data_IF_383757004590
#
_entry.id   IF_383757004590
#
_cell.length_a   1.000
_cell.length_b   1.000
_cell.length_c   1.000
_cell.angle_alpha   90.00
_cell.angle_beta   90.00
_cell.angle_gamma   90.00
#
_symmetry.space_group_name_H-M   'P 1'
#
loop_
_entity.id
_entity.type
_entity.pdbx_description
1 polymer ?
#
# COMPACT_ATOMS: atom_id res chain seq x y z
N UNK A 1 -44.12 10.05 27.48
CA UNK A 1 -43.48 9.49 26.14
C UNK A 1 -42.92 8.07 25.95
N UNK A 2 -43.06 7.40 24.90
CA UNK A 2 -42.82 6.44 24.61
C UNK A 2 -41.17 6.05 24.76
N UNK A 3 -40.96 5.49 25.63
CA UNK A 3 -39.28 5.06 25.58
C UNK A 3 -38.91 4.33 24.31
N UNK A 4 -38.77 5.28 23.79
CA UNK A 4 -38.00 4.93 22.21
C UNK A 4 -36.65 3.84 21.86
N UNK A 5 -36.75 3.04 22.52
CA UNK A 5 -35.66 1.92 22.96
C UNK A 5 -34.60 1.66 21.17
N UNK A 6 -33.36 2.28 21.25
CA UNK A 6 -32.77 1.69 20.13
C UNK A 6 -32.44 0.52 19.60
N UNK A 7 -32.49 0.33 18.21
CA UNK A 7 -32.63 -0.82 17.72
C UNK A 7 -31.66 -2.02 18.03
N UNK A 8 -30.41 -1.44 18.82
CA UNK A 8 -29.39 -2.35 18.68
C UNK A 8 -29.69 -2.56 20.24
N UNK A 9 -30.58 -1.79 21.47
CA UNK A 9 -30.69 -2.15 22.30
C UNK A 9 -31.58 -3.40 22.04
N UNK A 10 -32.74 -3.05 21.39
CA UNK A 10 -34.23 -4.58 21.14
C UNK A 10 -33.01 -5.45 21.05
N UNK A 11 -32.22 -5.57 19.86
CA UNK A 11 -31.92 -7.16 19.57
C UNK A 11 -30.86 -7.05 20.02
N UNK A 12 -30.03 -6.67 21.79
CA UNK A 12 -28.96 -7.16 22.02
C UNK A 12 -27.69 -6.78 20.93
N UNK A 13 -26.86 -6.97 22.23
CA UNK A 13 -24.82 -6.47 21.15
C UNK A 13 -24.46 -7.73 20.30
N UNK A 14 -25.00 -9.02 20.66
CA UNK A 14 -24.68 -10.24 19.97
C UNK A 14 -24.89 -10.44 18.34
N UNK A 15 -26.77 -10.08 18.49
CA UNK A 15 -27.37 -10.28 17.41
C UNK A 15 -26.96 -9.14 16.49
N UNK A 16 -26.98 -7.51 17.12
CA UNK A 16 -26.24 -6.79 16.13
C UNK A 16 -25.14 -6.66 15.95
N UNK A 17 -24.42 -7.02 16.22
CA UNK A 17 -22.66 -7.48 15.78
C UNK A 17 -22.71 -8.83 14.77
N UNK A 18 -23.82 -9.83 14.54
CA UNK A 18 -24.25 -10.71 13.64
C UNK A 18 -24.47 -9.70 12.53
N UNK A 19 -25.07 -9.06 12.48
CA UNK A 19 -25.66 -8.28 11.54
C UNK A 19 -24.72 -7.56 10.55
N UNK A 20 -24.29 -6.82 11.56
CA UNK A 20 -23.03 -5.86 11.34
C UNK A 20 -22.22 -6.37 10.64
N UNK A 21 -21.58 -7.62 10.93
CA UNK A 21 -20.40 -8.38 10.72
C UNK A 21 -20.96 -8.77 8.78
N UNK A 22 -21.84 -8.47 8.56
CA UNK A 22 -22.79 -9.19 7.47
C UNK A 22 -22.20 -7.81 6.35
N UNK A 23 -21.73 -6.53 6.67
CA UNK A 23 -21.35 -5.66 5.55
C UNK A 23 -19.56 -6.01 5.28
N UNK A 24 -19.48 -5.99 4.07
CA UNK A 24 -18.41 -6.26 3.03
C UNK A 24 -17.49 -4.84 3.13
N UNK A 25 -18.59 -3.97 2.57
CA UNK A 25 -17.46 -2.60 2.61
C UNK A 25 -17.17 -2.04 3.79
N UNK A 26 -16.25 -1.41 3.45
CA UNK A 26 -16.23 -0.76 5.29
C UNK A 26 -16.77 0.51 5.12
N UNK A 27 -17.34 1.14 4.07
CA UNK A 27 -17.58 2.44 4.01
C UNK A 27 -19.23 2.09 4.53
N UNK A 28 -19.95 1.15 4.60
CA UNK A 28 -20.96 0.32 5.35
C UNK A 28 -21.28 0.54 6.54
N UNK A 29 -19.79 -0.14 7.32
CA UNK A 29 -19.88 0.31 8.80
C UNK A 29 -19.72 1.45 9.28
N UNK A 30 -19.09 2.22 8.79
CA UNK A 30 -19.23 3.55 8.94
C UNK A 30 -20.38 4.52 8.32
N UNK A 31 -21.13 4.41 7.48
CA UNK A 31 -22.28 4.54 7.62
C UNK A 31 -23.55 4.27 9.04
N UNK A 32 -23.46 3.00 9.15
CA UNK A 32 -24.40 2.22 10.22
C UNK A 32 -23.40 2.91 11.82
N UNK A 33 -22.29 3.67 11.57
CA UNK A 33 -22.04 4.06 12.63
C UNK A 33 -21.91 5.71 13.51
N UNK A 34 -22.65 6.11 12.29
CA UNK A 34 -23.61 7.01 11.47
C UNK A 34 -25.17 7.49 12.08
N UNK A 35 -25.48 6.19 12.69
CA UNK A 35 -27.07 6.04 12.39
C UNK A 35 -27.81 6.53 14.00
N UNK A 36 -26.75 6.33 15.28
CA UNK A 36 -27.29 6.75 16.52
C UNK A 36 -25.90 6.66 17.07
N UNK A 37 -25.86 7.04 18.41
CA UNK A 37 -24.94 6.88 19.35
C UNK A 37 -24.84 5.50 19.72
N UNK A 38 -25.62 4.61 20.49
CA UNK A 38 -25.99 3.42 20.37
C UNK A 38 -24.76 2.52 19.25
N UNK A 39 -24.86 2.48 18.15
CA UNK A 39 -24.85 2.18 16.72
C UNK A 39 -23.48 2.44 16.67
N UNK A 40 -22.70 3.70 16.64
CA UNK A 40 -21.60 4.02 16.81
C UNK A 40 -20.75 3.29 18.25
N UNK A 41 -21.14 3.41 19.45
CA UNK A 41 -20.81 2.70 20.24
C UNK A 41 -20.62 1.03 20.16
N UNK A 42 -21.73 0.45 19.19
CA UNK A 42 -21.15 -0.74 18.99
C UNK A 42 -20.00 -1.30 18.07
N UNK A 43 -19.81 -0.48 16.60
CA UNK A 43 -19.26 -0.79 15.79
C UNK A 43 -17.74 -0.40 16.32
N UNK A 44 -17.85 0.62 17.42
CA UNK A 44 -16.63 1.04 17.31
C UNK A 44 -15.47 -0.34 18.27
N UNK A 45 -16.39 -0.62 19.40
CA UNK A 45 -16.41 -1.93 20.44
C UNK A 45 -15.52 -3.35 19.54
N UNK A 46 -16.95 -3.33 18.52
CA UNK A 46 -16.89 -4.65 18.43
C UNK A 46 -15.72 -4.58 16.90
N UNK A 47 -14.47 -3.85 17.09
CA UNK A 47 -13.33 -3.56 16.08
C UNK A 47 -13.49 -4.47 14.37
N UNK A 48 -14.97 -4.24 14.29
CA UNK A 48 -15.61 -5.17 13.05
C UNK A 48 -14.53 -4.44 11.43
N UNK A 49 -14.28 -3.19 11.69
CA UNK A 49 -13.25 -2.76 10.22
C UNK A 49 -12.03 -3.44 10.19
N UNK A 50 -11.72 -3.60 11.35
CA UNK A 50 -10.03 -4.20 11.40
C UNK A 50 -10.27 -5.80 11.47
N UNK A 51 -11.52 -6.46 11.78
CA UNK A 51 -11.68 -7.85 11.05
C UNK A 51 -11.92 -8.14 9.88
N UNK A 52 -13.04 -7.20 9.31
CA UNK A 52 -13.34 -6.70 7.52
C UNK A 52 -11.77 -6.86 7.04
N UNK A 53 -10.82 -5.57 7.53
CA UNK A 53 -9.26 -5.54 6.82
C UNK A 53 -8.58 -6.83 6.94
N UNK A 54 -8.44 -7.32 8.24
CA UNK A 54 -7.96 -8.77 8.27
C UNK A 54 -8.15 -10.01 7.19
N UNK A 55 -9.79 -10.19 6.90
CA UNK A 55 -10.06 -10.84 6.21
C UNK A 55 -9.78 -10.59 4.73
N UNK A 56 -10.22 -9.53 4.03
CA UNK A 56 -9.40 -8.78 3.00
C UNK A 56 -8.19 -9.08 2.72
N UNK A 57 -7.14 -8.88 3.62
CA UNK A 57 -5.98 -8.85 3.82
C UNK A 57 -5.40 -9.39 4.74
N UNK A 58 -4.98 -10.42 4.47
CA UNK A 58 -4.58 -11.67 5.95
C UNK A 58 -2.79 -10.86 6.05
N UNK A 59 -2.45 -10.40 4.88
CA UNK A 59 -1.06 -9.82 5.37
C UNK A 59 -0.80 -8.85 6.64
N UNK A 60 -2.43 -8.28 7.09
CA UNK A 60 -2.14 -7.19 7.67
C UNK A 60 -2.39 -7.66 9.22
N UNK A 61 -2.16 -9.17 9.43
CA UNK A 61 -2.42 -9.77 10.99
C UNK A 61 -0.86 -9.58 11.38
N UNK A 62 0.33 -8.86 10.53
CA UNK A 62 1.67 -8.75 11.19
C UNK A 62 1.49 -7.07 11.76
N UNK A 63 0.56 -6.01 11.92
CA UNK A 63 0.42 -5.06 12.24
C UNK A 63 0.15 -5.14 13.95
N UNK A 64 1.76 -4.49 14.09
CA UNK A 64 2.07 -4.73 16.21
C UNK A 64 0.92 -3.36 16.65
N UNK A 65 1.47 -2.03 15.69
CA UNK A 65 1.13 -1.02 16.34
C UNK A 65 0.89 0.33 15.34
N UNK A 66 0.30 0.92 15.73
CA UNK A 66 -0.18 2.07 14.55
C UNK A 66 0.02 3.71 15.24
N UNK A 67 0.77 4.20 14.02
CA UNK A 67 1.61 5.57 14.69
C UNK A 67 0.47 6.65 14.24
N UNK A 68 -0.11 7.10 15.06
CA UNK A 68 -0.97 8.56 14.11
C UNK A 68 0.16 9.77 14.01
N UNK A 69 0.30 10.24 13.11
CA UNK A 69 1.47 11.23 13.24
C UNK A 69 0.42 12.75 12.71
N UNK A 70 -0.08 13.37 13.99
CA UNK A 70 -0.32 14.77 13.54
C UNK A 70 0.15 15.79 13.40
N UNK A 71 0.47 17.19 12.71
CA UNK A 71 1.64 18.26 12.40
C UNK A 71 1.38 19.42 13.13
N UNK A 72 0.38 19.28 14.21
CA UNK A 72 0.52 20.29 15.49
C UNK A 72 1.00 19.54 16.59
N UNK A 73 2.34 20.72 16.79
CA UNK A 73 2.65 20.39 18.41
C UNK A 73 1.10 21.01 19.58
N UNK A 74 0.45 19.74 19.63
CA UNK A 74 -0.19 19.58 20.83
C UNK A 74 0.34 18.88 22.08
N UNK A 75 1.03 19.52 22.72
CA UNK A 75 1.73 19.12 24.13
C UNK A 75 0.40 19.13 25.15
N UNK A 76 -0.67 18.25 24.66
CA UNK A 76 -1.49 18.28 25.72
C UNK A 76 -2.01 16.55 25.79
N UNK A 77 -1.25 15.51 26.41
CA UNK A 77 -1.26 14.70 27.28
C UNK A 77 -2.03 15.03 28.20
N UNK A 78 -3.55 15.57 28.47
CA UNK A 78 -4.72 15.31 29.42
C UNK A 78 -4.56 13.67 29.65
N UNK A 79 -3.91 14.10 31.33
CA UNK A 79 -4.07 12.64 31.96
C UNK A 79 -5.90 12.20 32.32
N UNK A 80 -6.39 11.75 30.52
CA UNK A 80 -7.55 11.11 30.51
C UNK A 80 -7.48 9.96 31.22
N UNK A 81 -8.72 9.31 32.05
CA UNK A 81 -9.27 8.17 32.70
C UNK A 81 -9.18 6.84 32.05
N UNK A 82 -8.53 6.13 32.73
CA UNK A 82 -8.37 4.62 32.30
C UNK A 82 -9.74 4.27 30.48
N UNK A 83 -10.86 4.85 30.59
CA UNK A 83 -11.97 4.16 30.23
C UNK A 83 -11.54 5.56 28.85
N UNK A 84 -11.71 6.38 29.04
CA UNK A 84 -11.82 7.33 28.02
C UNK A 84 -10.53 6.95 27.39
N UNK A 85 -9.06 6.89 27.49
CA UNK A 85 -8.23 6.38 26.97
C UNK A 85 -8.80 5.16 25.65
N UNK A 86 -9.62 4.18 26.88
CA UNK A 86 -9.59 3.05 26.04
C UNK A 86 -10.77 3.19 24.90
N UNK A 87 -11.26 4.06 25.16
CA UNK A 87 -12.44 3.97 24.06
C UNK A 87 -11.57 4.98 22.77
N UNK A 88 -10.76 6.44 23.31
CA UNK A 88 -10.45 6.62 22.24
C UNK A 88 -9.32 5.62 21.21
N UNK A 89 -8.66 4.98 21.65
CA UNK A 89 -8.09 4.09 21.43
C UNK A 89 -8.69 3.03 20.09
N UNK A 90 -10.04 2.85 20.36
CA UNK A 90 -10.43 1.78 19.85
C UNK A 90 -11.33 2.56 18.36
N UNK A 91 -11.63 4.25 18.73
CA UNK A 91 -12.28 4.86 18.14
C UNK A 91 -10.95 4.94 16.89
N UNK A 92 -10.23 5.74 17.00
CA UNK A 92 -8.34 5.34 16.16
C UNK A 92 -8.24 4.30 15.39
N UNK A 93 -8.79 3.25 16.37
CA UNK A 93 -8.43 1.78 15.53
C UNK A 93 -9.68 1.88 14.05
N UNK A 94 -11.01 1.72 14.89
CA UNK A 94 -11.98 1.93 13.69
C UNK A 94 -11.41 2.72 12.75
N UNK A 95 -11.11 3.62 13.03
CA UNK A 95 -10.65 4.80 12.06
C UNK A 95 -10.07 4.39 10.69
N UNK A 96 -8.60 4.25 11.78
CA UNK A 96 -7.90 3.61 10.49
C UNK A 96 -7.59 2.39 9.85
N UNK A 97 -8.61 1.57 10.56
CA UNK A 97 -9.15 0.54 9.64
C UNK A 97 -10.09 0.79 8.30
N UNK A 98 -10.90 1.70 8.64
CA UNK A 98 -11.50 2.07 7.78
C UNK A 98 -10.94 2.52 6.25
N UNK A 99 -10.35 3.84 6.94
CA UNK A 99 -9.37 4.55 5.70
C UNK A 99 -8.61 3.72 5.26
N UNK A 100 -7.77 2.32 5.66
CA UNK A 100 -6.59 1.51 4.98
C UNK A 100 -7.79 0.74 4.58
N UNK A 101 -8.78 -0.27 4.54
CA UNK A 101 -9.74 -0.49 3.65
C UNK A 101 -10.07 -0.06 2.36
N UNK A 102 -10.43 1.16 2.92
CA UNK A 102 -10.62 2.07 1.80
C UNK A 102 -9.78 2.71 0.74
N UNK A 103 -8.58 2.70 1.06
CA UNK A 103 -7.44 3.14 0.82
C UNK A 103 -6.78 1.82 -0.17
N UNK A 104 -7.63 0.20 0.14
CA UNK A 104 -7.31 -0.70 -0.74
C UNK A 104 -8.30 -0.66 -1.81
N UNK A 105 -9.52 -0.66 -1.48
CA UNK A 105 -10.39 -0.93 -2.34
C UNK A 105 -11.03 -0.03 -3.12
N UNK A 106 -10.01 1.26 -3.56
CA UNK A 106 -10.17 2.03 -4.90
C UNK A 106 -9.65 1.69 -6.18
N UNK A 107 -10.22 2.06 -6.90
CA UNK A 107 -9.42 1.31 -8.47
C UNK A 107 -8.45 1.98 -9.05
N UNK A 108 -7.84 3.23 -8.52
CA UNK A 108 -7.28 4.42 -9.38
C UNK A 108 -5.74 3.33 -9.03
N UNK A 109 -4.92 2.84 -9.91
CA UNK A 109 -4.12 2.08 -10.36
C UNK A 109 -2.88 2.88 -11.12
N UNK A 110 -2.06 2.78 -10.98
CA UNK A 110 -0.65 3.42 -11.17
C UNK A 110 0.31 2.26 -11.43
N UNK A 111 1.61 3.35 -12.33
CA UNK A 111 2.92 2.49 -12.09
C UNK A 111 2.94 2.47 -10.89
N UNK A 112 3.36 1.36 -10.02
CA UNK A 112 3.92 1.51 -8.47
C UNK A 112 5.97 1.30 -8.78
N UNK A 113 6.60 1.07 -9.79
CA UNK A 113 8.21 1.57 -9.95
C UNK A 113 8.57 2.85 -9.49
N UNK A 114 9.04 3.28 -8.75
CA UNK A 114 10.02 4.14 -8.87
C UNK A 114 11.48 4.24 -8.97
N UNK A 115 12.19 3.23 -8.53
CA UNK A 115 13.59 2.96 -8.86
C UNK A 115 13.80 1.46 -9.31
N UNK A 116 15.00 1.74 -10.45
CA UNK A 116 15.66 -0.14 -10.09
C UNK A 116 16.72 0.20 -9.09
N UNK A 117 16.97 -1.07 -8.84
CA UNK A 117 17.33 -1.49 -7.41
C UNK A 117 19.03 -2.14 -7.86
N UNK A 118 18.52 -3.23 -8.42
CA UNK A 118 19.81 -3.94 -8.78
C UNK A 118 19.12 -5.04 -9.71
N UNK A 119 20.47 -5.78 -10.45
CA UNK A 119 19.97 -7.16 -11.80
C UNK A 119 20.95 -8.33 -10.32
N UNK A 120 20.94 -9.58 -10.87
CA UNK A 120 21.46 -10.63 -10.61
C UNK A 120 23.23 -10.32 -11.50
N UNK A 121 22.89 -10.37 -12.64
CA UNK A 121 23.64 -9.79 -13.37
C UNK A 121 23.18 -8.59 -14.74
N UNK A 122 24.70 -8.61 -15.25
CA UNK A 122 24.38 -7.54 -16.03
C UNK A 122 25.86 -7.61 -17.17
N UNK A 123 25.48 -7.79 -18.55
CA UNK A 123 26.32 -8.03 -19.31
C UNK A 123 27.53 -6.92 -20.04
N UNK A 124 26.93 -6.12 -20.58
CA UNK A 124 27.84 -4.80 -20.98
C UNK A 124 26.80 -3.70 -20.06
N UNK A 125 27.58 -3.71 -18.97
CA UNK A 125 27.39 -2.44 -18.05
C UNK A 125 28.31 -0.96 -18.16
N UNK A 126 27.58 0.39 -18.17
CA UNK A 126 26.18 0.41 -17.85
C UNK A 126 25.17 0.61 -19.03
N UNK A 127 25.74 0.17 -20.03
CA UNK A 127 24.49 0.39 -21.49
C UNK A 127 23.50 -0.70 -21.43
N UNK A 128 23.48 -1.87 -20.73
CA UNK A 128 22.56 -2.59 -20.97
C UNK A 128 21.85 -2.83 -19.39
N UNK A 129 21.78 -1.86 -18.81
CA UNK A 129 21.76 -1.87 -17.18
C UNK A 129 20.46 -1.82 -17.09
N UNK A 130 19.89 -2.16 -15.89
CA UNK A 130 17.91 -2.99 -15.12
C UNK A 130 17.62 -1.24 -15.35
N UNK A 131 18.05 -0.21 -15.50
CA UNK A 131 17.40 1.73 -15.53
C UNK A 131 17.09 1.75 -16.93
N UNK A 132 17.31 0.97 -17.78
CA UNK A 132 16.85 0.70 -19.09
C UNK A 132 15.29 0.33 -19.08
N UNK A 133 14.72 -0.66 -18.23
CA UNK A 133 13.58 -1.02 -18.25
C UNK A 133 12.53 -0.28 -17.59
N UNK A 134 13.16 0.98 -16.67
CA UNK A 134 12.17 1.74 -16.24
C UNK A 134 11.38 2.36 -17.71
N UNK A 135 11.84 3.10 -19.33
CA UNK A 135 11.30 3.47 -20.22
C UNK A 135 10.64 2.39 -20.34
N UNK A 136 9.08 3.53 -20.92
CA UNK A 136 8.46 2.60 -21.77
C UNK A 136 8.78 1.75 -23.35
N UNK A 137 10.09 2.44 -23.76
CA UNK A 137 10.20 2.51 -25.33
C UNK A 137 11.47 2.08 -25.18
N UNK A 138 11.76 0.40 -26.13
CA UNK A 138 13.07 -0.09 -25.95
C UNK A 138 14.21 0.72 -27.23
N UNK A 139 13.97 2.21 -27.77
CA UNK A 139 14.59 2.40 -28.12
C UNK A 139 14.48 4.11 -27.41
N UNK A 140 15.41 4.66 -27.46
CA UNK A 140 15.72 5.85 -26.97
C UNK A 140 16.78 6.79 -27.80
N UNK A 141 16.10 7.80 -28.49
CA UNK A 141 17.37 8.23 -29.47
C UNK A 141 17.30 7.32 -30.72
N UNK A 142 18.39 7.36 -30.68
CA UNK A 142 19.13 6.15 -32.04
C UNK A 142 19.46 4.57 -31.46
N UNK A 143 19.13 4.51 -30.07
CA UNK A 143 19.72 3.64 -29.25
C UNK A 143 19.11 2.90 -28.41
N UNK A 144 18.94 1.42 -28.88
CA UNK A 144 18.55 0.31 -27.60
C UNK A 144 18.40 0.37 -26.28
N UNK A 145 17.72 0.39 -25.92
CA UNK A 145 17.53 0.66 -24.39
C UNK A 145 16.94 -0.53 -23.86
N UNK A 146 17.36 -1.53 -23.02
CA UNK A 146 17.33 -2.53 -22.57
C UNK A 146 18.25 -3.44 -21.49
N UNK A 147 17.67 -4.23 -20.76
CA UNK A 147 18.75 -4.57 -19.80
C UNK A 147 19.05 -5.75 -20.34
N UNK A 148 20.36 -6.31 -19.97
CA UNK A 148 20.88 -7.84 -20.64
C UNK A 148 21.71 -8.33 -19.56
N UNK A 149 21.13 -9.58 -19.20
CA UNK A 149 21.89 -10.66 -18.48
C UNK A 149 23.14 -11.21 -18.80
N UNK A 150 24.37 -11.71 -18.34
CA UNK A 150 24.94 -11.80 -18.57
C UNK A 150 25.23 -13.47 -19.33
N UNK A 151 25.76 -13.67 -20.08
CA UNK A 151 25.74 -15.13 -20.76
C UNK A 151 26.38 -16.42 -20.36
N UNK A 152 24.98 -17.47 -20.43
CA UNK A 152 25.19 -18.80 -19.25
C UNK A 152 24.80 -19.82 -20.06
N UNK A 153 25.72 -21.03 -19.87
CA UNK A 153 25.77 -21.85 -20.83
C UNK A 153 25.01 -23.00 -20.12
N UNK A 154 24.26 -23.06 -18.89
CA UNK A 154 23.06 -23.45 -18.81
C UNK A 154 21.85 -22.84 -18.73
N UNK A 155 20.75 -23.32 -19.58
CA UNK A 155 19.44 -22.83 -19.51
C UNK A 155 18.63 -22.28 -18.35
N UNK A 156 18.60 -23.66 -17.28
CA UNK A 156 18.06 -23.51 -16.03
C UNK A 156 18.59 -22.41 -15.03
N UNK A 157 19.68 -22.10 -15.21
CA UNK A 157 19.95 -20.78 -13.96
C UNK A 157 19.24 -19.65 -14.40
N UNK A 158 18.61 -18.84 -13.27
CA UNK A 158 17.86 -17.76 -13.58
C UNK A 158 18.64 -16.53 -13.30
N UNK A 159 17.68 -15.59 -13.73
CA UNK A 159 18.12 -14.03 -14.02
C UNK A 159 17.00 -13.91 -12.95
N UNK A 160 17.54 -12.05 -11.99
CA UNK A 160 16.68 -11.73 -11.21
C UNK A 160 16.83 -9.88 -11.81
N UNK A 161 15.81 -9.24 -11.34
CA UNK A 161 15.87 -7.50 -11.51
C UNK A 161 14.36 -7.22 -10.29
N UNK A 162 15.49 -6.74 -9.25
CA UNK A 162 14.87 -5.94 -8.28
C UNK A 162 14.54 -4.13 -8.19
N UNK A 163 13.16 -4.10 -8.06
CA UNK A 163 12.86 -2.86 -7.96
C UNK A 163 12.13 -2.18 -6.21
N UNK A 164 12.22 -1.02 -6.34
CA UNK A 164 11.67 0.03 -5.30
C UNK A 164 10.26 0.48 -5.50
N UNK A 165 9.47 0.33 -5.06
CA UNK A 165 8.00 0.52 -5.22
C UNK A 165 7.98 2.85 -4.41
N UNK A 166 6.87 2.77 -5.47
CA UNK A 166 6.14 4.29 -4.93
C UNK A 166 5.84 4.40 -3.19
N UNK A 167 5.84 3.26 -2.15
CA UNK A 167 5.38 3.58 -0.96
C UNK A 167 5.77 2.05 -0.56
N UNK A 168 5.97 2.21 0.70
CA UNK A 168 6.76 0.64 1.37
C UNK A 168 4.76 0.21 1.17
N UNK A 169 3.84 0.36 1.30
CA UNK A 169 3.09 0.04 1.40
C UNK A 169 1.83 0.08 0.39
N UNK A 170 2.32 -0.87 -0.53
CA UNK A 170 1.38 -1.06 -1.98
C UNK A 170 0.65 -1.87 -2.23
N UNK A 171 -0.81 -2.28 -3.11
CA UNK A 171 -1.38 -3.25 -3.20
C UNK A 171 -0.59 -3.26 -4.91
N UNK A 172 -0.56 -4.43 -4.92
CA UNK A 172 -0.18 -5.03 -6.81
C UNK A 172 -1.48 -6.01 -6.99
N UNK A 173 -1.36 -5.69 -8.07
CA UNK A 173 -2.68 -7.11 -8.69
C UNK A 173 -1.96 -7.15 -10.04
N UNK A 174 -1.28 -6.60 -10.78
CA UNK A 174 -0.38 -7.15 -12.23
C UNK A 174 1.39 -6.76 -12.43
N UNK A 175 1.71 -7.50 -12.71
CA UNK A 175 3.23 -7.07 -13.46
C UNK A 175 3.28 -6.69 -15.02
N UNK A 176 3.42 -6.41 -15.31
CA UNK A 176 3.52 -6.24 -17.09
C UNK A 176 5.47 -6.09 -17.40
N UNK A 177 5.61 -7.01 -18.34
CA UNK A 177 7.01 -7.19 -19.11
C UNK A 177 7.26 -7.26 -20.25
N UNK A 178 8.20 -6.28 -20.69
CA UNK A 178 8.46 -6.99 -22.30
C UNK A 178 9.84 -7.14 -22.72
N UNK A 179 9.85 -8.28 -23.04
CA UNK A 179 11.23 -8.84 -23.42
C UNK A 179 11.68 -7.82 -24.59
N UNK A 180 13.13 -8.37 -24.68
CA UNK A 180 13.66 -7.50 -25.89
C UNK A 180 13.81 -8.38 -26.82
N UNK A 181 13.98 -7.84 -28.17
CA UNK A 181 13.97 -8.18 -29.20
C UNK A 181 15.58 -7.35 -30.04
N UNK A 182 16.23 -8.80 -30.04
CA UNK A 182 17.71 -7.85 -30.80
C UNK A 182 17.39 -7.40 -32.52
N UNK A 183 16.77 -6.31 -32.72
CA UNK A 183 16.21 -5.62 -33.90
C UNK A 183 17.95 -5.66 -34.63
N UNK A 184 19.37 -5.32 -34.50
CA UNK A 184 20.48 -5.20 -34.46
C UNK A 184 21.03 -6.61 -34.95
N UNK A 185 20.51 -7.93 -34.81
CA UNK A 185 20.85 -9.13 -34.32
C UNK A 185 20.33 -9.82 -35.85
N UNK A 186 20.95 -11.08 -36.77
CA UNK A 186 20.22 -11.63 -38.05
C UNK A 186 19.42 -12.62 -37.08
N UNK A 187 18.32 -12.67 -38.00
CA UNK A 187 17.16 -13.44 -37.77
C UNK A 187 15.90 -12.80 -36.60
N UNK A 188 16.36 -11.44 -35.76
CA UNK A 188 15.94 -10.66 -35.22
C UNK A 188 15.65 -11.38 -33.57
N UNK A 189 16.07 -12.23 -33.08
CA UNK A 189 15.72 -13.10 -32.35
C UNK A 189 15.22 -12.16 -31.11
N UNK A 190 14.78 -13.15 -29.86
CA UNK A 190 13.78 -12.57 -28.87
C UNK A 190 14.76 -13.34 -27.65
N UNK A 191 15.18 -12.52 -26.35
CA UNK A 191 15.70 -13.07 -25.56
C UNK A 191 15.00 -13.10 -24.29
N UNK A 192 13.90 -13.72 -24.14
CA UNK A 192 13.33 -13.85 -23.77
C UNK A 192 12.90 -14.69 -22.58
N UNK A 193 12.49 -14.99 -20.90
CA UNK A 193 12.53 -15.95 -20.28
C UNK A 193 11.37 -16.91 -20.80
N UNK A 194 11.27 -18.42 -20.02
CA UNK A 194 10.37 -18.94 -20.15
C UNK A 194 8.96 -18.60 -19.30
N UNK A 195 9.60 -18.37 -18.09
CA UNK A 195 8.43 -18.28 -17.43
C UNK A 195 8.91 -16.94 -16.39
N UNK A 196 7.94 -16.18 -15.54
CA UNK A 196 8.91 -15.43 -14.62
C UNK A 196 7.41 -16.16 -13.45
N UNK A 197 8.74 -15.51 -12.07
CA UNK A 197 7.74 -15.42 -10.72
C UNK A 197 8.38 -14.41 -10.09
N UNK A 198 7.35 -13.89 -9.61
CA UNK A 198 7.16 -12.19 -8.52
C UNK A 198 7.72 -12.67 -7.39
N UNK A 199 8.56 -11.68 -6.39
CA UNK A 199 8.83 -11.88 -5.07
C UNK A 199 8.41 -10.95 -4.55
N UNK A 200 7.13 -10.33 -3.54
CA UNK A 200 7.74 -8.78 -2.85
C UNK A 200 7.63 -8.82 -1.23
N UNK A 201 8.18 -8.09 -0.53
CA UNK A 201 8.53 -7.76 0.69
C UNK A 201 9.12 -6.56 0.86
N UNK A 202 10.42 -6.39 1.46
CA UNK A 202 11.06 -5.25 2.40
C UNK A 202 12.65 -5.92 2.07
N UNK A 203 13.42 -5.12 2.48
CA UNK A 203 14.37 -4.73 2.10
C UNK A 203 15.10 -4.75 3.76
N UNK A 204 16.13 -5.60 4.11
CA UNK A 204 16.77 -5.56 5.71
C UNK A 204 17.81 -4.56 6.04
N UNK A 205 18.15 -4.03 5.43
CA UNK A 205 18.93 -2.94 5.82
C UNK A 205 18.50 -1.55 5.69
N UNK A 206 18.39 -0.44 6.67
CA UNK A 206 18.23 1.13 5.96
C UNK A 206 18.43 1.86 5.20
N UNK A 207 17.58 1.61 3.73
CA UNK A 207 17.92 2.46 2.62
C UNK A 207 18.64 3.33 2.64
N UNK A 208 18.44 4.35 3.75
CA UNK A 208 18.74 5.61 3.75
C UNK A 208 20.33 5.73 3.92
N UNK A 209 20.90 4.88 3.69
CA UNK A 209 22.79 5.15 4.57
C UNK A 209 22.96 3.81 3.50
N UNK A 210 23.04 3.51 2.15
CA UNK A 210 23.51 2.60 1.89
C UNK A 210 23.61 2.54 0.08
N UNK A 211 23.15 2.95 -0.62
CA UNK A 211 23.25 3.08 -2.11
C UNK A 211 24.58 2.44 -2.49
N UNK A 212 25.24 2.35 -1.98
CA UNK A 212 27.14 2.35 -2.27
C UNK A 212 27.38 0.84 -1.96
N UNK A 213 25.87 0.37 -0.80
CA UNK A 213 26.73 -1.34 -0.16
C UNK A 213 26.10 -2.48 -0.97
N UNK A 214 25.08 -1.75 -1.95
CA UNK A 214 23.60 -2.72 -2.53
C UNK A 214 24.16 -3.22 -3.45
N UNK A 215 24.90 -1.97 -4.40
CA UNK A 215 25.56 -3.10 -5.42
C UNK A 215 26.93 -2.49 -5.93
N UNK A 216 27.53 -3.63 -6.73
CA UNK A 216 29.54 -3.30 -6.88
C UNK A 216 29.07 -2.36 -8.27
N UNK A 217 30.56 -2.12 -8.39
CA UNK A 217 30.78 -1.22 -9.74
C UNK A 217 30.35 -1.94 -10.83
N UNK A 218 29.98 -2.92 -11.20
CA UNK A 218 29.21 -3.45 -12.56
C UNK A 218 27.75 -3.50 -12.03
N UNK A 219 27.16 -2.93 -11.02
CA UNK A 219 25.84 -2.36 -10.67
C UNK A 219 25.03 -3.83 -10.33
N UNK A 220 26.14 -4.98 -10.10
CA UNK A 220 25.22 -6.47 -9.55
C UNK A 220 25.44 -6.67 -8.13
N UNK A 221 24.50 -7.28 -7.28
CA UNK A 221 24.80 -7.37 -6.02
C UNK A 221 25.39 -7.64 -5.46
N UNK A 222 26.07 -6.75 -3.95
CA UNK A 222 27.18 -7.22 -3.07
C UNK A 222 26.85 -8.43 -2.57
N UNK A 223 27.72 -9.56 -2.38
CA UNK A 223 27.26 -10.83 -1.78
C UNK A 223 26.51 -11.53 -1.82
N UNK A 224 26.04 -12.83 -0.59
CA UNK A 224 24.82 -13.44 -1.54
C UNK A 224 23.06 -12.57 -1.63
N UNK A 225 22.67 -13.02 -2.83
CA UNK A 225 21.04 -12.24 -3.00
C UNK A 225 20.39 -12.58 -2.07
N UNK A 226 20.23 -13.16 -1.28
CA UNK A 226 19.28 -13.99 -0.40
C UNK A 226 19.55 -13.39 1.10
N UNK A 227 20.63 -12.68 1.48
CA UNK A 227 20.42 -12.12 3.04
C UNK A 227 19.86 -10.33 3.35
N UNK A 228 19.95 -9.79 1.58
CA UNK A 228 19.44 -8.18 1.81
C UNK A 228 17.95 -8.52 2.10
N UNK A 229 17.18 -8.84 1.17
CA UNK A 229 15.96 -9.06 0.95
C UNK A 229 15.23 -10.39 1.86
N UNK A 230 13.97 -9.76 2.29
CA UNK A 230 12.69 -10.71 3.03
C UNK A 230 11.91 -10.38 2.42
N UNK A 231 11.20 -11.65 1.76
CA UNK A 231 10.04 -11.88 1.21
C UNK A 231 8.72 -12.72 1.87
N UNK A 232 8.36 -11.91 1.92
CA UNK A 232 6.47 -12.49 2.22
C UNK A 232 5.52 -12.53 1.28
N UNK A 233 5.65 -12.57 0.24
CA UNK A 233 4.68 -13.13 -1.00
C UNK A 233 5.64 -13.64 -1.94
N UNK A 234 5.15 -14.83 -2.72
CA UNK A 234 6.06 -15.52 -3.75
C UNK A 234 5.12 -15.98 -4.41
N UNK A 235 4.69 -15.67 -5.81
CA UNK A 235 3.88 -15.69 -6.61
C UNK A 235 3.84 -17.20 -7.73
N UNK A 236 3.27 -18.22 -8.03
CA UNK A 236 3.34 -19.03 -8.92
C UNK A 236 4.26 -18.71 -10.23
N UNK A 237 4.38 -19.31 -10.84
CA UNK A 237 4.99 -19.33 -12.29
C UNK A 237 4.27 -18.75 -13.27
N UNK A 238 4.07 -17.75 -14.20
CA UNK A 238 3.76 -16.95 -15.10
C UNK A 238 4.32 -17.68 -16.12
N UNK A 239 3.80 -18.67 -17.01
CA UNK A 239 4.43 -18.72 -18.90
C UNK A 239 4.86 -16.79 -19.05
N UNK A 240 5.91 -17.06 -20.05
CA UNK A 240 6.28 -15.69 -20.86
C UNK A 240 6.39 -16.03 -22.54
N UNK A 241 5.64 -15.69 -22.98
CA UNK A 241 5.67 -15.38 -24.48
C UNK A 241 6.57 -15.10 -25.20
N UNK A 242 7.19 -15.40 -26.22
CA UNK A 242 8.62 -15.06 -27.19
C UNK A 242 8.21 -14.04 -28.12
N UNK A 243 7.31 -12.84 -27.10
CA UNK A 243 7.38 -11.74 -28.03
C UNK A 243 8.08 -10.59 -27.71
N UNK A 244 7.77 -9.80 -29.08
CA UNK A 244 8.37 -8.27 -28.49
C UNK A 244 7.38 -7.51 -28.49
N UNK A 245 6.23 -7.75 -27.29
CA UNK A 245 4.95 -6.82 -26.52
C UNK A 245 5.34 -6.77 -25.12
N UNK A 246 4.99 -5.75 -24.39
CA UNK A 246 4.63 -5.74 -23.11
C UNK A 246 3.43 -6.61 -22.36
N UNK A 247 3.70 -7.79 -21.92
CA UNK A 247 3.31 -8.69 -21.79
C UNK A 247 2.57 -8.51 -20.13
N UNK A 248 1.16 -8.82 -20.07
CA UNK A 248 0.28 -8.02 -18.48
C UNK A 248 0.29 -9.88 -17.73
N UNK A 249 0.77 -9.69 -16.35
CA UNK A 249 1.15 -10.83 -15.94
C UNK A 249 -0.39 -10.62 -14.41
N UNK A 250 -0.85 -11.10 -14.58
CA UNK A 250 -1.99 -10.61 -13.64
C UNK A 250 -1.96 -11.53 -12.12
N UNK A 251 -1.98 -10.99 -10.92
CA UNK A 251 -1.93 -11.96 -9.52
C UNK A 251 -2.72 -12.36 -9.44
N UNK A 252 -2.84 -13.94 -8.94
CA UNK A 252 -4.13 -14.76 -8.43
C UNK A 252 -5.21 -13.83 -7.70
N UNK A 253 -4.73 -12.83 -6.87
CA UNK A 253 -5.20 -11.90 -6.29
C UNK A 253 -3.83 -10.95 -6.10
N UNK A 254 -4.99 -9.69 -5.18
CA UNK A 254 -4.27 -8.52 -4.78
C UNK A 254 -3.40 -8.81 -3.59
N UNK A 255 -2.45 -8.10 -4.23
CA UNK A 255 -1.21 -8.87 -2.56
C UNK A 255 -0.87 -7.40 -2.06
N UNK A 256 -0.73 -6.90 -0.81
CA UNK A 256 -0.48 -6.36 -0.06
C UNK A 256 1.06 -6.35 0.21
N UNK A 257 1.76 -5.56 -0.86
CA UNK A 257 3.61 -5.36 -0.52
C UNK A 257 3.67 -4.25 0.93
N UNK A 258 3.89 -4.71 1.82
CA UNK A 258 4.82 -4.49 2.62
C UNK A 258 6.17 -3.95 2.63
N UNK A 259 6.93 -3.05 3.04
CA UNK A 259 8.39 -3.00 2.61
C UNK A 259 8.69 -2.44 1.03
N UNK A 260 7.93 -2.42 0.24
CA UNK A 260 7.74 -2.12 -0.95
C UNK A 260 9.13 -2.45 -1.72
N UNK A 261 9.29 -3.43 -1.54
CA UNK A 261 10.30 -4.42 -3.29
C UNK A 261 9.45 -5.19 -3.95
N UNK A 262 9.55 -5.01 -4.94
CA UNK A 262 9.52 -6.29 -5.66
C UNK A 262 10.94 -6.82 -6.39
N UNK A 263 10.85 -8.42 -6.72
CA UNK A 263 11.53 -8.79 -7.16
C UNK A 263 11.24 -9.40 -8.37
N UNK A 264 11.86 -9.72 -9.76
CA UNK A 264 11.14 -10.78 -10.68
C UNK A 264 12.24 -11.28 -10.67
N UNK A 265 12.03 -13.05 -10.96
CA UNK A 265 12.79 -14.19 -11.78
C UNK A 265 12.09 -14.31 -12.97
N UNK A 266 13.47 -14.55 -13.38
CA UNK A 266 13.22 -14.65 -14.88
C UNK A 266 13.80 -16.29 -15.23
N UNK A 267 12.88 -17.38 -15.36
CA UNK A 267 13.06 -18.70 -15.38
C UNK A 267 13.13 -18.75 -16.83
N UNK A 268 14.39 -20.15 -17.02
CA UNK A 268 14.62 -20.63 -17.87
C UNK A 268 15.02 -19.58 -19.28
N UNK A 269 15.86 -19.91 -19.65
CA UNK A 269 16.97 -18.67 -20.75
C UNK A 269 16.08 -19.65 -22.07
N UNK A 270 15.96 -19.11 -23.33
CA UNK A 270 15.05 -19.19 -24.22
C UNK A 270 16.62 -19.29 -25.31
N UNK A 271 17.14 -17.83 -25.75
CA UNK A 271 17.65 -17.86 -26.95
C UNK A 271 19.28 -18.03 -26.57
N UNK A 272 20.21 -18.15 -27.70
CA UNK A 272 21.76 -18.14 -27.37
C UNK A 272 21.96 -16.80 -28.25
N UNK A 273 23.06 -16.30 -27.76
CA UNK A 273 24.06 -16.03 -29.05
C UNK A 273 25.16 -16.36 -29.73
N UNK A 274 25.29 -16.10 -31.18
CA UNK A 274 25.78 -16.28 -31.92
C UNK A 274 27.04 -16.44 -31.93
N UNK A 275 27.48 -15.08 -31.05
CA UNK A 275 28.89 -14.95 -30.81
C UNK A 275 29.85 -15.73 -29.68
N UNK A 276 28.57 -16.45 -29.16
CA UNK A 276 29.81 -17.21 -27.74
C UNK A 276 28.79 -18.50 -27.95
N UNK A 277 27.58 -18.94 -28.25
CA UNK A 277 27.08 -20.01 -28.11
C UNK A 277 26.26 -20.48 -26.50
N UNK A 278 26.38 -18.95 -25.95
CA UNK A 278 25.68 -18.82 -24.49
C UNK A 278 24.45 -17.97 -24.59
N UNK A 279 23.30 -18.70 -23.99
CA UNK A 279 22.12 -18.22 -23.23
C UNK A 279 22.29 -16.67 -22.63
N UNK A 280 21.19 -16.05 -23.04
CA UNK A 280 21.33 -14.64 -22.74
C UNK A 280 19.25 -13.91 -22.69
N UNK A 281 19.27 -13.31 -21.62
CA UNK A 281 17.78 -12.90 -21.04
C UNK A 281 17.68 -11.27 -21.36
N UNK A 282 16.90 -10.80 -22.30
CA UNK A 282 17.17 -8.97 -22.40
C UNK A 282 15.56 -9.09 -21.83
N UNK A 283 14.93 -7.76 -21.04
CA UNK A 283 14.27 -7.39 -21.06
C UNK A 283 14.15 -5.67 -21.00
N UNK A 284 13.26 -5.39 -21.92
CA UNK A 284 13.08 -3.92 -22.77
C UNK A 284 12.06 -2.83 -21.57
N UNK A 285 11.07 -3.65 -21.07
CA UNK A 285 10.45 -2.75 -20.11
C UNK A 285 9.68 -3.38 -18.86
N UNK A 286 9.59 -2.90 -17.81
CA UNK A 286 8.82 -3.71 -16.57
C UNK A 286 7.87 -2.62 -16.24
N UNK A 287 6.44 -3.02 -15.69
CA UNK A 287 5.89 -1.68 -15.24
C UNK A 287 5.06 -2.66 -14.09
N UNK A 288 4.54 -2.21 -12.93
CA UNK A 288 3.64 -2.78 -11.67
C UNK A 288 2.85 -1.67 -11.65
N UNK A 289 1.51 -2.89 -12.43
CA UNK A 289 0.18 -2.25 -11.87
C UNK A 289 -0.54 -2.22 -10.25
N UNK A 290 -0.88 -1.57 -9.66
CA UNK A 290 -1.08 -0.78 -8.09
C UNK A 290 -1.42 -0.19 -7.50
N UNK A 291 -1.51 0.22 -6.34
CA UNK A 291 -2.14 1.50 -5.76
C UNK A 291 -0.77 1.29 -4.33
N UNK A 292 -0.65 2.53 -4.18
CA UNK A 292 0.59 3.06 -3.77
C UNK A 292 -0.32 3.75 -2.65
N UNK A 293 0.26 3.48 -1.55
CA UNK A 293 -1.22 3.66 -0.24
C UNK A 293 -0.40 5.33 0.89
N UNK A 294 1.01 5.55 0.24
CA UNK A 294 1.06 7.00 0.35
C UNK A 294 0.32 7.96 -0.45
N UNK A 295 0.46 9.20 0.52
CA UNK A 295 1.24 9.89 1.67
C UNK A 295 0.19 9.48 2.68
N UNK A 296 -1.02 8.92 2.80
CA UNK A 296 -1.87 9.02 3.68
C UNK A 296 -1.00 7.50 4.72
N UNK A 297 -0.52 6.26 4.10
CA UNK A 297 0.13 5.13 5.21
C UNK A 297 1.71 4.83 4.95
N UNK A 298 2.19 5.03 5.58
CA UNK A 298 3.49 4.37 5.68
C UNK A 298 4.01 3.03 6.10
N UNK A 299 5.18 2.60 6.58
CA UNK A 299 5.15 1.61 7.20
C UNK A 299 7.12 1.34 8.12
N UNK A 300 6.92 1.31 9.08
CA UNK A 300 8.40 0.30 9.82
C UNK A 300 8.28 -0.74 10.44
N UNK A 301 9.33 -1.35 9.82
CA UNK A 301 9.05 -3.20 9.79
C UNK A 301 9.76 -3.10 10.89
N UNK A 302 10.05 -3.69 11.62
CA UNK A 302 10.33 -3.77 13.72
C UNK A 302 11.44 -4.78 13.36
N UNK A 303 11.56 -5.76 12.60
CA UNK A 303 12.57 -7.05 12.88
C UNK A 303 11.67 -8.01 11.57
N UNK A 304 12.34 -9.39 11.49
CA UNK A 304 12.64 -10.29 10.34
C UNK A 304 11.11 -11.08 10.73
N UNK A 305 10.47 -10.85 11.55
CA UNK A 305 9.16 -11.96 12.08
C UNK A 305 8.20 -11.12 11.12
N UNK A 306 7.95 -10.18 10.21
CA UNK A 306 7.10 -9.64 9.56
C UNK A 306 6.30 -9.14 10.14
N UNK A 307 6.09 -8.51 11.74
CA UNK A 307 6.25 -7.66 12.18
C UNK A 307 6.20 -6.15 12.25
N UNK A 308 5.01 -4.83 12.01
CA UNK A 308 5.31 -4.05 11.40
C UNK A 308 4.93 -2.84 12.25
N UNK A 309 4.61 -1.72 12.07
CA UNK A 309 4.14 -0.67 12.48
C UNK A 309 4.02 0.49 11.30
N UNK A 310 2.23 0.26 11.40
CA UNK A 310 1.79 1.22 10.44
C UNK A 310 1.90 2.71 10.69
N UNK A 311 2.41 3.26 10.06
CA UNK A 311 2.31 5.11 10.38
C UNK A 311 1.03 5.50 9.68
N UNK A 312 -0.09 6.21 10.54
CA UNK A 312 -1.28 7.04 9.69
C UNK A 312 -1.11 8.51 9.98
N UNK A 313 -1.05 9.03 8.28
CA UNK A 313 -1.11 10.36 8.52
C UNK A 313 -2.24 11.25 8.03
N UNK A 314 -3.36 11.54 8.84
CA UNK A 314 -4.61 11.90 8.29
C UNK A 314 -5.33 13.37 7.78
N UNK A 315 -4.29 14.17 7.71
CA UNK A 315 -4.06 15.35 7.03
C UNK A 315 -3.52 15.04 5.73
N UNK A 316 -2.25 14.34 5.37
CA UNK A 316 -2.28 14.33 3.85
C UNK A 316 -2.84 13.90 2.78
N UNK A 317 -4.57 13.49 3.17
CA UNK A 317 -5.48 13.08 2.51
C UNK A 317 -5.93 13.83 1.71
N UNK A 318 -5.47 15.20 1.56
CA UNK A 318 -5.89 16.40 0.37
C UNK A 318 -5.21 16.62 -0.98
N UNK A 319 -3.66 15.97 -0.70
CA UNK A 319 -2.40 16.34 -1.46
C UNK A 319 -2.66 15.26 -2.57
N UNK A 320 -3.52 14.35 -2.72
CA UNK A 320 -3.80 13.19 -3.94
C UNK A 320 -4.79 14.03 -4.80
N UNK A 321 -5.06 15.24 -4.57
CA UNK A 321 -6.71 15.90 -5.91
C UNK A 321 -6.03 16.98 -6.64
N UNK A 322 -4.79 17.22 -7.28
CA UNK A 322 -4.43 18.35 -8.02
C UNK A 322 -3.97 16.90 -9.31
N UNK A 323 -5.24 16.89 -10.01
CA UNK A 323 -5.15 16.25 -11.10
C UNK A 323 -6.81 15.63 -11.94
N UNK A 324 -7.57 16.16 -12.58
CA UNK A 324 -8.48 15.86 -13.10
C UNK A 324 -9.48 15.88 -12.08
N UNK A 325 -11.07 15.90 -12.29
CA UNK A 325 -12.57 16.20 -11.90
C UNK A 325 -13.16 14.73 -11.75
N UNK A 326 -14.12 15.56 -11.05
CA UNK A 326 -15.73 15.25 -10.55
C UNK A 326 -15.74 13.97 -9.53
N UNK A 327 -15.49 13.50 -8.77
CA UNK A 327 -16.64 12.86 -7.60
C UNK A 327 -17.18 13.87 -6.62
N UNK A 328 -18.75 14.32 -6.41
CA UNK A 328 -19.32 14.85 -5.67
C UNK A 328 -19.55 14.57 -4.46
N UNK A 329 -18.88 13.24 -3.94
CA UNK A 329 -19.11 12.57 -2.88
C UNK A 329 -18.11 13.01 -1.39
N UNK A 330 -17.22 13.95 -2.02
CA UNK A 330 -16.03 13.96 -0.75
C UNK A 330 -16.06 14.95 -0.04
N UNK A 331 -17.31 16.41 -0.29
CA UNK A 331 -17.53 17.29 0.19
C UNK A 331 -18.36 17.30 1.40
N UNK A 332 -19.22 16.23 1.72
CA UNK A 332 -19.82 15.52 2.96
C UNK A 332 -19.59 15.31 4.11
N UNK A 333 -18.21 14.01 3.39
CA UNK A 333 -17.40 13.53 4.93
C UNK A 333 -16.62 14.48 5.30
N UNK A 334 -16.15 15.61 4.91
CA UNK A 334 -15.41 16.19 5.65
C UNK A 334 -16.50 17.12 6.54
N UNK A 335 -17.64 17.29 6.08
CA UNK A 335 -18.26 18.08 7.03
C UNK A 335 -19.08 17.31 8.13
N UNK A 336 -19.22 15.91 7.79
CA UNK A 336 -19.55 15.21 8.78
C UNK A 336 -18.43 14.92 9.62
N UNK A 337 -17.26 14.72 9.64
CA UNK A 337 -16.08 14.27 10.62
C UNK A 337 -16.02 16.07 11.49
N UNK A 338 -16.21 17.02 11.16
CA UNK A 338 -16.02 17.91 11.46
C UNK A 338 -17.70 18.63 11.97
N UNK A 339 -18.61 18.01 11.92
CA UNK A 339 -20.11 18.17 12.72
C UNK A 339 -19.93 17.39 13.43
N UNK A 340 -19.03 15.97 13.51
CA UNK A 340 -19.24 15.25 15.25
C UNK A 340 -18.27 15.50 16.15
N UNK A 341 -17.55 16.65 15.94
CA UNK A 341 -16.31 17.33 16.75
C UNK A 341 -17.45 18.73 17.53
N UNK A 342 -18.09 19.14 16.67
CA UNK A 342 -18.85 20.19 17.19
C UNK A 342 -19.53 19.74 18.26
N UNK A 343 -20.53 18.76 17.93
CA UNK A 343 -21.72 17.75 18.59
C UNK A 343 -20.86 17.89 19.83
N UNK A 344 -19.69 17.33 20.51
CA UNK A 344 -19.21 17.18 21.44
C UNK A 344 -18.70 18.32 22.57
N UNK A 345 -18.65 19.38 21.28
CA UNK A 345 -17.99 20.90 22.35
C UNK A 345 -19.94 21.28 22.68
N UNK A 346 -20.68 20.77 22.44
CA UNK A 346 -21.90 21.67 22.62
C UNK A 346 -23.24 21.02 24.27
N UNK A 347 -22.77 19.45 23.91
CA UNK A 347 -23.05 18.81 25.17
C UNK A 347 -22.11 19.27 27.06
N UNK A 348 -21.10 20.22 26.59
CA UNK A 348 -20.32 19.94 27.97
C UNK A 348 -20.12 21.74 28.64
N UNK A 349 -21.52 22.29 28.70
CA UNK A 349 -21.53 23.32 30.33
C UNK A 349 -22.99 23.42 30.76
N UNK A 350 -23.21 22.46 32.08
CA UNK A 350 -24.64 22.61 32.64
C UNK A 350 -23.80 22.70 33.67
N UNK A 351 -24.37 23.53 34.62
CA UNK A 351 -23.97 23.83 35.99
C UNK A 351 -23.71 25.35 36.61
N UNK A 352 -25.09 25.76 37.01
CA UNK A 352 -25.89 25.79 38.30
C UNK A 352 -26.75 27.19 38.03
N UNK A 353 -28.06 27.08 38.34
CA UNK A 353 -29.00 27.77 38.60
C UNK A 353 -29.39 28.29 40.23
N UNK A 354 -30.19 29.29 40.55
CA UNK A 354 -31.03 29.87 42.29
C UNK A 354 -29.77 30.81 42.33
N UNK A 355 -30.62 32.00 42.43
CA UNK A 355 -31.82 31.95 42.79
C UNK A 355 -33.15 33.34 42.45
N UNK A 356 -34.11 33.63 42.71
CA UNK A 356 -34.63 34.46 41.89
C UNK A 356 -34.47 35.65 43.29
N UNK A 357 -34.77 36.84 43.12
CA UNK A 357 -35.22 37.94 43.40
C UNK A 357 -36.12 38.84 42.84
N UNK A 358 -37.32 39.54 43.32
CA UNK A 358 -38.01 40.11 42.49
C UNK A 358 -37.71 41.51 42.96
N UNK A 359 -38.05 42.98 41.98
CA UNK A 359 -38.36 44.51 42.37
C UNK A 359 -37.52 45.62 41.47
N UNK A 360 -38.64 46.10 41.04
CA UNK A 360 -38.70 47.44 41.18
C UNK A 360 -37.85 48.11 39.65
N UNK A 361 -38.74 48.90 38.78
CA UNK A 361 -39.24 49.97 38.63
C UNK A 361 -37.89 50.90 38.36
N UNK A 362 -37.15 51.30 37.53
CA UNK A 362 -37.75 52.76 36.59
C UNK A 362 -36.59 53.56 35.52
N UNK A 363 -37.52 53.86 34.79
CA UNK A 363 -37.26 54.61 33.66
C UNK A 363 -35.55 55.22 33.10
N UNK A 364 -35.19 55.56 31.57
CA UNK A 364 -35.20 56.11 31.16
C UNK A 364 -33.08 56.48 31.57
N UNK A 365 -32.22 57.10 30.59
CA UNK A 365 -31.84 57.45 29.46
C UNK A 365 -30.96 56.77 28.66
#
# INVERSE_FOLDING_TARGET
MEDCIDFTQWLGPDMSIKILSCLEDPSDLVRASAVSTSWHQLVIESSLCKDLCLREFPEIAGLTDVIEKKHTSDTAEVELGKKDAKLSRLERNHQVYAFLSRGLSSFMMKNCITEALCASSTDNYPEESIQNTLLPSDMVGHRASYWSSKGESDPTVPETLTYKLASRLCLVTEIHVQPFQAYFQFGFPIYSAKALRFRLGHCQVPMESERNNITDETGAVKGPLGEKFVWTYTSPEFPMAQERKLQKFKLPEPVLCIGGILQLQLLGRVQRQDVDDLFYICVAHVRVVGRPLSPAFDVEIRDQSGKFSLKYYPEKKNLAKSGDEHLSGLSRFNRFAASIRSLHTVLGVGAFGIEEEDDGDDEAI
#
